data_IF_229438962858
#
_entry.id   IF_229438962858
#
_cell.length_a   1.000
_cell.length_b   1.000
_cell.length_c   1.000
_cell.angle_alpha   90.00
_cell.angle_beta   90.00
_cell.angle_gamma   90.00
#
_symmetry.space_group_name_H-M   'P 1'
#
loop_
_entity.id
_entity.type
_entity.pdbx_description
1 polymer ?
#
# COMPACT_ATOMS: atom_id res chain seq x y z
N UNK A 1 -1.44 19.77 33.73
CA UNK A 1 -0.87 18.25 32.91
C UNK A 1 -1.50 17.72 31.12
N UNK A 2 -2.71 17.93 30.99
CA UNK A 2 -3.27 17.98 29.78
C UNK A 2 -3.50 17.95 28.90
N UNK A 3 -2.73 19.56 28.71
CA UNK A 3 -2.60 19.69 27.21
C UNK A 3 -1.54 19.21 26.11
N UNK A 4 -0.61 18.56 27.00
CA UNK A 4 0.63 17.81 25.88
C UNK A 4 0.06 16.49 25.25
N UNK A 5 -0.53 16.08 26.18
CA UNK A 5 -1.31 14.93 25.79
C UNK A 5 -2.40 14.89 24.11
N UNK A 6 -2.99 16.00 24.69
CA UNK A 6 -4.25 16.86 23.75
C UNK A 6 -3.26 16.91 22.68
N UNK A 7 -2.27 17.71 22.33
CA UNK A 7 -1.26 18.45 21.50
C UNK A 7 -0.62 17.23 20.33
N UNK A 8 0.09 15.85 21.38
CA UNK A 8 0.73 15.11 20.55
C UNK A 8 -1.13 14.12 19.68
N UNK A 9 -1.71 13.93 20.44
CA UNK A 9 -2.84 13.04 19.62
C UNK A 9 -2.98 13.93 18.06
N UNK A 10 -3.49 15.41 18.49
CA UNK A 10 -3.74 16.11 17.30
C UNK A 10 -2.62 15.44 16.32
N UNK A 11 -1.10 16.02 16.84
CA UNK A 11 -0.17 15.60 15.90
C UNK A 11 -0.04 14.85 14.69
N UNK A 12 -0.69 13.47 15.61
CA UNK A 12 -0.69 11.98 15.14
C UNK A 12 -1.79 11.73 14.05
N UNK A 13 -3.18 12.26 14.41
CA UNK A 13 -4.14 12.42 13.59
C UNK A 13 -3.69 13.62 12.11
N UNK A 14 -3.02 14.30 12.66
CA UNK A 14 -2.76 15.58 11.36
C UNK A 14 -1.32 14.87 10.39
N UNK A 15 -0.88 13.77 11.24
CA UNK A 15 0.62 13.50 10.29
C UNK A 15 -0.38 12.03 9.68
N UNK A 16 -1.57 11.50 10.00
CA UNK A 16 -1.92 10.15 9.50
C UNK A 16 -2.74 10.71 8.40
N UNK A 17 -3.54 12.21 8.28
CA UNK A 17 -4.06 12.48 7.42
C UNK A 17 -3.32 12.77 6.22
N UNK A 18 -1.82 13.62 6.42
CA UNK A 18 -1.06 13.71 5.37
C UNK A 18 -0.13 12.39 4.41
N UNK A 19 -0.20 11.67 5.67
CA UNK A 19 0.21 9.88 4.64
C UNK A 19 -1.07 9.76 3.49
N UNK A 20 -2.18 9.68 4.44
CA UNK A 20 -3.11 8.59 3.79
C UNK A 20 -3.69 9.51 2.46
N UNK A 21 -3.27 11.05 2.85
CA UNK A 21 -3.90 12.11 1.27
C UNK A 21 -3.04 12.46 0.21
N UNK A 22 -1.67 12.02 0.60
CA UNK A 22 -0.31 11.72 -0.27
C UNK A 22 -1.01 10.37 -0.88
N UNK A 23 -1.58 9.36 -0.04
CA UNK A 23 -1.31 8.01 -0.72
C UNK A 23 -2.91 8.28 -1.79
N UNK A 24 -3.79 8.91 -1.54
CA UNK A 24 -4.59 9.02 -2.51
C UNK A 24 -4.59 9.82 -3.14
N UNK A 25 -3.60 10.90 -3.19
CA UNK A 25 -2.84 11.58 -4.81
C UNK A 25 -2.32 10.76 -5.90
N UNK A 26 -1.92 9.74 -5.01
CA UNK A 26 -1.28 8.91 -6.02
C UNK A 26 -1.86 8.06 -6.56
N UNK A 27 -3.05 7.61 -6.10
CA UNK A 27 -4.49 6.87 -6.67
C UNK A 27 -5.12 7.90 -7.23
N UNK A 28 -5.35 8.72 -7.27
CA UNK A 28 -6.05 9.83 -8.62
C UNK A 28 -4.90 9.97 -9.60
N UNK A 29 -4.09 10.00 -9.31
CA UNK A 29 -2.64 10.18 -10.50
C UNK A 29 -2.81 8.69 -11.66
N UNK A 30 -3.48 7.47 -10.96
CA UNK A 30 -3.47 6.25 -11.87
C UNK A 30 -4.75 6.24 -12.49
N UNK A 31 -6.10 7.30 -12.09
CA UNK A 31 -6.99 7.41 -12.53
C UNK A 31 -6.77 8.79 -14.25
N UNK A 32 -5.36 9.12 -13.80
CA UNK A 32 -5.22 10.73 -14.68
C UNK A 32 -4.33 9.69 -15.30
N UNK A 33 -3.28 8.17 -15.21
CA UNK A 33 -2.45 8.02 -16.24
C UNK A 33 -3.50 6.91 -17.44
N UNK A 34 -4.64 6.59 -16.56
CA UNK A 34 -5.06 5.52 -17.14
C UNK A 34 -6.36 5.88 -18.46
N UNK A 35 -6.74 7.49 -17.71
CA UNK A 35 -7.18 8.04 -18.81
C UNK A 35 -6.43 9.16 -20.11
N UNK A 36 -5.44 9.13 -20.43
CA UNK A 36 -4.79 9.57 -21.28
C UNK A 36 -4.77 8.45 -22.59
N UNK A 37 -5.56 7.73 -22.80
CA UNK A 37 -5.87 6.81 -23.82
C UNK A 37 -7.31 7.83 -24.55
N UNK A 38 -7.42 9.12 -23.78
CA UNK A 38 -7.83 10.54 -24.32
C UNK A 38 -7.65 10.69 -25.82
N UNK A 39 -8.30 10.55 -26.46
CA UNK A 39 -8.42 11.03 -28.08
C UNK A 39 -9.07 11.98 -28.49
N UNK A 40 -8.66 12.92 -28.88
CA UNK A 40 -8.98 14.41 -28.92
C UNK A 40 -10.57 14.20 -29.51
N UNK A 41 -11.48 15.33 -30.60
CA UNK A 41 -12.07 15.68 -31.17
C UNK A 41 -11.17 14.71 -32.76
N UNK A 42 -10.27 14.87 -33.09
CA UNK A 42 -9.34 14.75 -34.54
C UNK A 42 -8.91 13.47 -34.54
N UNK A 43 -9.26 12.41 -33.38
CA UNK A 43 -8.30 11.32 -33.54
C UNK A 43 -6.84 10.94 -32.70
N UNK A 44 -6.31 12.50 -32.18
CA UNK A 44 -5.07 12.62 -31.44
C UNK A 44 -5.01 12.22 -30.25
N UNK A 45 -3.70 11.31 -29.78
CA UNK A 45 -3.53 11.43 -28.19
C UNK A 45 -3.75 13.16 -27.37
N UNK A 46 -4.64 13.26 -26.70
CA UNK A 46 -3.87 14.65 -25.78
C UNK A 46 -2.47 14.49 -25.47
N UNK A 47 -1.56 15.48 -25.36
CA UNK A 47 -0.42 15.35 -24.57
C UNK A 47 -0.71 15.29 -23.30
N UNK A 48 -0.20 14.89 -22.30
CA UNK A 48 -0.41 14.96 -20.62
C UNK A 48 0.66 15.89 -20.26
N UNK A 49 0.69 17.01 -19.68
CA UNK A 49 1.54 17.24 -18.28
C UNK A 49 2.78 16.54 -18.24
N UNK A 50 4.35 16.53 -18.14
CA UNK A 50 4.90 15.75 -18.22
C UNK A 50 5.05 15.26 -16.33
N UNK A 51 4.62 14.31 -15.83
CA UNK A 51 4.65 13.76 -14.51
C UNK A 51 6.01 13.90 -14.02
N UNK A 52 6.43 13.94 -12.87
CA UNK A 52 8.14 14.13 -12.53
C UNK A 52 8.25 12.86 -12.24
N UNK A 53 9.59 11.90 -12.52
CA UNK A 53 9.83 10.48 -12.97
C UNK A 53 9.45 9.72 -11.60
N UNK A 54 9.95 10.69 -10.37
CA UNK A 54 9.78 9.66 -8.71
C UNK A 54 8.35 9.28 -8.65
N UNK A 55 7.45 10.59 -8.64
CA UNK A 55 5.79 10.83 -9.25
C UNK A 55 5.15 9.40 -10.28
N UNK A 56 5.71 9.41 -10.95
CA UNK A 56 5.51 8.55 -11.99
C UNK A 56 5.57 6.87 -11.88
N UNK A 57 7.06 6.66 -10.72
CA UNK A 57 7.40 5.43 -10.62
C UNK A 57 6.47 4.72 -9.81
N UNK A 58 6.34 5.91 -8.42
CA UNK A 58 4.87 5.71 -7.51
C UNK A 58 3.37 5.15 -8.04
N UNK A 59 3.33 6.01 -8.99
CA UNK A 59 1.92 5.60 -9.80
C UNK A 59 2.04 3.91 -10.49
N UNK A 60 3.12 3.84 -11.20
CA UNK A 60 2.79 2.55 -11.91
C UNK A 60 2.62 1.64 -10.74
N UNK A 61 3.96 1.65 -9.49
CA UNK A 61 3.78 0.87 -8.56
C UNK A 61 2.21 0.37 -7.87
N UNK A 62 1.50 1.91 -7.81
CA UNK A 62 0.21 1.86 -7.67
C UNK A 62 -0.84 0.91 -8.32
N UNK A 63 -0.29 1.30 -9.85
CA UNK A 63 -1.49 0.31 -10.35
C UNK A 63 -1.02 -1.43 -10.74
N UNK A 64 0.28 -1.36 -10.37
CA UNK A 64 0.62 -2.92 -10.32
C UNK A 64 -0.48 -3.59 -9.06
N UNK A 65 0.00 -2.92 -7.91
CA UNK A 65 -0.62 -3.57 -6.48
C UNK A 65 -2.48 -3.17 -6.92
N UNK A 66 -2.92 -2.74 -7.46
CA UNK A 66 -4.30 -2.66 -8.16
C UNK A 66 -4.56 -3.88 -9.02
N UNK A 67 -3.32 -4.00 -10.18
CA UNK A 67 -3.44 -5.24 -11.06
C UNK A 67 -3.75 -6.71 -9.95
N UNK A 68 -2.57 -7.37 -9.11
CA UNK A 68 -2.37 -8.06 -8.33
C UNK A 68 -3.24 -8.08 -6.99
N UNK A 69 -4.24 -7.54 -7.15
CA UNK A 69 -5.38 -7.30 -5.88
C UNK A 69 -6.17 -7.85 -5.40
N UNK A 70 -6.65 -9.01 -6.75
CA UNK A 70 -7.41 -9.92 -6.86
C UNK A 70 -6.63 -11.44 -6.37
N UNK A 71 -5.33 -11.80 -7.02
CA UNK A 71 -4.69 -12.71 -6.96
C UNK A 71 -4.71 -12.58 -4.77
N UNK A 72 -3.80 -11.32 -4.71
CA UNK A 72 -3.67 -10.95 -3.22
C UNK A 72 -4.78 -11.23 -2.12
N UNK A 73 -6.11 -10.81 -2.41
CA UNK A 73 -7.61 -10.83 -2.05
C UNK A 73 -7.46 -12.43 -2.02
N UNK A 74 -7.47 -13.14 -3.03
CA UNK A 74 -7.65 -14.73 -3.04
C UNK A 74 -6.80 -14.94 -1.61
N UNK A 75 -5.45 -14.59 -1.62
CA UNK A 75 -4.81 -15.53 -0.56
C UNK A 75 -4.30 -15.08 0.11
N UNK A 76 -5.19 -13.98 0.93
CA UNK A 76 -5.41 -13.51 2.18
C UNK A 76 -6.70 -14.52 2.84
N UNK A 77 -8.10 -14.45 1.65
CA UNK A 77 -8.71 -15.25 2.49
C UNK A 77 -7.98 -16.93 2.57
N UNK A 78 -7.59 -17.71 2.00
CA UNK A 78 -7.12 -18.70 2.07
C UNK A 78 -6.06 -18.64 3.29
N UNK A 79 -5.94 -17.60 4.08
CA UNK A 79 -4.41 -17.75 4.97
C UNK A 79 -3.30 -17.84 4.35
N UNK A 80 -2.70 -17.86 3.03
CA UNK A 80 -1.33 -17.81 2.71
C UNK A 80 -0.72 -16.61 2.94
N UNK A 81 -1.58 -15.34 2.78
CA UNK A 81 -1.30 -14.15 3.06
C UNK A 81 -1.65 -13.38 4.59
N UNK A 82 -0.94 -12.33 5.31
CA UNK A 82 -1.49 -11.82 6.02
C UNK A 82 -0.49 -11.04 6.17
N UNK A 83 -1.12 -9.55 6.91
CA UNK A 83 -1.53 -8.05 6.81
C UNK A 83 -0.19 -7.73 7.85
N UNK A 84 1.38 -7.09 7.74
CA UNK A 84 2.40 -7.04 8.67
C UNK A 84 2.16 -5.41 9.51
N UNK A 85 2.91 -5.56 10.86
CA UNK A 85 2.45 -4.18 11.37
C UNK A 85 3.45 -3.24 10.53
N UNK A 86 4.25 -3.76 9.82
CA UNK A 86 4.39 -2.66 8.71
C UNK A 86 3.87 -1.92 7.25
N UNK A 87 2.42 -3.02 7.04
CA UNK A 87 1.88 -2.66 6.01
C UNK A 87 2.31 -3.51 5.36
N UNK A 88 3.24 -4.14 4.79
CA UNK A 88 3.71 -5.61 3.66
C UNK A 88 2.93 -6.73 4.24
N UNK A 89 2.80 -7.34 3.01
CA UNK A 89 2.22 -8.62 3.11
C UNK A 89 3.84 -10.00 3.42
N UNK A 90 2.97 -10.59 4.50
CA UNK A 90 3.98 -11.35 5.04
C UNK A 90 3.19 -13.29 4.65
N UNK A 91 3.94 -14.56 4.12
CA UNK A 91 3.91 -15.79 3.43
C UNK A 91 3.42 -16.75 4.68
N UNK A 92 2.42 -17.34 4.38
CA UNK A 92 1.77 -18.50 5.43
C UNK A 92 1.88 -19.96 4.89
N UNK A 93 3.05 -20.50 5.27
CA UNK A 93 2.99 -21.89 4.74
C UNK A 93 1.81 -22.73 5.06
N UNK A 94 0.19 -23.23 4.58
CA UNK A 94 -0.63 -23.77 4.49
C UNK A 94 -0.60 -24.95 3.81
N UNK A 95 -1.13 -26.11 4.16
CA UNK A 95 -1.54 -27.69 3.65
C UNK A 95 -2.08 -27.28 2.10
N UNK A 96 -2.74 -26.55 1.98
CA UNK A 96 -3.07 -26.44 0.64
C UNK A 96 -2.16 -25.73 -0.17
N UNK A 97 -0.99 -25.19 0.18
CA UNK A 97 0.33 -23.92 -0.85
C UNK A 97 1.06 -25.31 -0.75
N UNK A 98 1.53 -25.67 0.75
CA UNK A 98 2.47 -26.93 0.08
C UNK A 98 2.37 -28.13 -0.92
N UNK A 99 1.08 -28.20 -1.08
CA UNK A 99 0.64 -29.52 -2.21
C UNK A 99 0.81 -29.09 -3.47
N UNK A 100 0.80 -27.47 -3.85
CA UNK A 100 1.42 -27.06 -5.11
C UNK A 100 2.09 -26.32 -5.34
N UNK A 101 3.03 -27.10 -5.42
CA UNK A 101 4.15 -26.17 -5.66
C UNK A 101 4.08 -24.79 -6.89
N UNK A 102 3.81 -24.68 -7.81
CA UNK A 102 3.19 -23.62 -8.98
C UNK A 102 2.24 -22.74 -8.24
N UNK A 103 1.19 -23.35 -6.95
CA UNK A 103 0.96 -22.05 -6.95
C UNK A 103 1.69 -21.31 -5.54
N UNK A 104 2.74 -21.87 -4.67
CA UNK A 104 3.15 -21.51 -3.66
C UNK A 104 4.32 -20.76 -4.39
N UNK A 105 4.66 -20.98 -5.93
CA UNK A 105 5.96 -20.63 -6.66
C UNK A 105 5.00 -18.50 -6.50
N UNK A 106 3.82 -19.23 -7.15
CA UNK A 106 2.90 -17.30 -7.71
C UNK A 106 2.83 -16.61 -6.59
N UNK A 107 2.42 -17.26 -5.54
CA UNK A 107 2.15 -16.29 -4.74
C UNK A 107 3.51 -15.70 -3.86
N UNK A 108 4.69 -16.35 -3.86
CA UNK A 108 5.47 -15.52 -3.14
C UNK A 108 6.30 -14.74 -4.38
N UNK A 109 6.12 -14.60 -5.78
CA UNK A 109 6.97 -13.88 -6.90
C UNK A 109 5.36 -12.86 -6.81
N UNK A 110 3.88 -12.84 -6.46
CA UNK A 110 3.03 -12.27 -6.08
C UNK A 110 2.95 -11.18 -5.06
N UNK A 111 4.03 -11.87 -3.62
CA UNK A 111 4.00 -11.07 -2.51
C UNK A 111 5.04 -10.17 -2.36
N UNK A 112 6.44 -10.83 -2.83
CA UNK A 112 7.30 -10.11 -3.33
C UNK A 112 6.99 -8.48 -4.40
N UNK A 113 6.53 -8.97 -5.27
CA UNK A 113 5.72 -7.51 -5.82
C UNK A 113 5.05 -6.91 -5.24
N UNK A 114 4.05 -7.32 -4.83
CA UNK A 114 3.77 -5.86 -3.85
C UNK A 114 4.25 -5.59 -2.65
N UNK A 115 5.32 -6.49 -2.37
CA UNK A 115 5.76 -5.58 -1.04
C UNK A 115 7.08 -4.29 -1.46
N UNK A 116 7.58 -4.98 -2.63
CA UNK A 116 8.64 -3.86 -3.71
C UNK A 116 7.73 -2.36 -4.20
N UNK A 117 6.37 -3.09 -4.49
CA UNK A 117 5.51 -1.97 -4.57
C UNK A 117 4.81 -0.64 -3.55
N UNK A 118 4.27 -1.37 -2.55
CA UNK A 118 4.49 -0.78 -1.11
C UNK A 118 5.76 -0.13 -1.05
N UNK A 119 6.53 -0.55 -0.66
CA UNK A 119 7.85 0.23 -0.22
C UNK A 119 7.90 1.19 -1.51
N UNK A 120 8.35 1.26 -2.79
CA UNK A 120 8.07 2.78 -3.47
C UNK A 120 6.91 3.42 -3.29
N UNK A 121 6.12 2.47 -2.76
CA UNK A 121 4.63 4.31 -2.32
C UNK A 121 5.31 5.12 -1.47
N UNK A 122 5.46 4.25 -0.16
CA UNK A 122 5.88 4.34 1.34
C UNK A 122 6.55 5.59 0.87
N UNK A 123 7.98 5.06 0.05
CA UNK A 123 8.85 5.76 -0.40
C UNK A 123 9.06 7.18 -0.77
N UNK A 124 7.88 7.22 -1.58
CA UNK A 124 7.08 8.49 -2.32
C UNK A 124 6.26 8.93 -1.29
N UNK A 125 5.54 8.49 -0.33
CA UNK A 125 5.02 9.19 0.25
C UNK A 125 5.89 10.23 1.56
N UNK A 126 6.47 9.50 2.12
CA UNK A 126 7.52 9.81 2.71
C UNK A 126 8.62 11.11 2.63
N UNK A 127 9.44 10.93 1.09
CA UNK A 127 9.99 12.10 0.33
C UNK A 127 9.00 13.33 -0.13
N UNK A 128 8.04 13.25 -0.25
CA UNK A 128 6.79 14.44 -0.16
C UNK A 128 6.52 14.95 0.80
N UNK A 129 6.14 14.78 1.92
CA UNK A 129 6.01 14.89 2.89
C UNK A 129 6.69 16.07 3.72
N UNK A 130 6.14 17.39 4.14
CA UNK A 130 6.64 18.01 4.44
C UNK A 130 7.25 17.92 5.97
N UNK A 131 6.43 17.24 6.78
CA UNK A 131 6.01 16.79 8.09
C UNK A 131 7.29 15.53 8.32
N UNK A 132 7.71 15.10 7.37
CA UNK A 132 8.74 13.97 7.65
C UNK A 132 9.64 13.80 6.90
N UNK A 133 10.69 13.29 7.57
CA UNK A 133 12.29 13.04 7.14
C UNK A 133 12.90 11.73 6.75
N UNK A 134 13.87 11.44 6.48
CA UNK A 134 14.46 10.13 6.15
C UNK A 134 14.38 9.03 6.94
N UNK A 135 14.23 9.63 8.59
CA UNK A 135 14.38 8.70 9.36
C UNK A 135 12.97 7.90 9.64
N UNK A 136 11.89 8.76 8.98
CA UNK A 136 10.32 8.70 9.70
C UNK A 136 9.72 7.21 9.08
N UNK A 137 10.33 6.45 8.25
CA UNK A 137 9.91 5.39 7.66
C UNK A 137 8.94 4.59 8.40
N UNK A 138 9.45 4.18 9.69
CA UNK A 138 8.10 3.38 10.07
C UNK A 138 7.32 4.39 10.84
N UNK A 139 6.97 5.55 10.57
CA UNK A 139 5.86 6.28 11.33
C UNK A 139 4.45 5.99 9.77
N UNK A 140 5.58 5.82 8.66
CA UNK A 140 4.64 5.98 7.31
C UNK A 140 4.26 4.14 7.20
N UNK A 141 4.99 3.39 7.96
CA UNK A 141 4.54 2.05 7.73
C UNK A 141 3.69 1.48 8.58
N UNK A 142 3.66 1.78 9.93
CA UNK A 142 3.13 2.02 11.03
C UNK A 142 1.13 2.38 10.61
N UNK A 143 1.36 3.47 10.02
CA UNK A 143 -0.07 4.91 9.13
C UNK A 143 -0.72 3.42 8.22
N UNK A 144 -0.05 2.90 7.29
CA UNK A 144 -0.35 1.89 5.93
C UNK A 144 -0.33 0.59 6.83
N UNK A 145 0.32 0.31 7.72
CA UNK A 145 -0.16 -1.06 8.45
C UNK A 145 -2.08 -1.12 9.22
N UNK A 146 -1.86 -0.05 10.31
CA UNK A 146 -3.11 0.64 10.06
C UNK A 146 -4.14 0.78 9.29
N UNK A 147 -3.86 0.82 8.04
CA UNK A 147 -5.01 1.05 6.73
C UNK A 147 -5.70 -0.51 6.77
N UNK A 148 -4.68 -1.32 6.65
CA UNK A 148 -4.63 -2.50 5.76
C UNK A 148 -5.51 -3.19 6.64
N UNK A 149 -5.54 -3.13 8.58
CA UNK A 149 -5.80 -3.96 8.87
C UNK A 149 -7.25 -3.46 9.09
N UNK A 150 -7.57 -1.90 9.00
CA UNK A 150 -8.91 -1.15 9.31
C UNK A 150 -9.56 -1.85 7.91
N UNK A 151 -8.82 -2.36 7.26
CA UNK A 151 -9.65 -2.31 5.15
C UNK A 151 -9.43 -4.00 5.45
N UNK A 152 -9.15 -4.55 6.00
CA UNK A 152 -8.43 -6.17 6.24
C UNK A 152 -10.14 -6.89 6.28
N UNK A 153 -10.31 -8.19 5.15
CA UNK A 153 -11.65 -9.12 5.93
C UNK A 153 -11.78 -9.70 7.18
N UNK A 154 -13.13 -10.33 7.32
CA UNK A 154 -12.97 -10.88 8.65
C UNK A 154 -12.45 -12.37 8.35
N UNK A 155 -11.46 -12.99 8.90
CA UNK A 155 -10.83 -13.71 8.98
C UNK A 155 -9.73 -14.07 8.11
N UNK A 156 -9.31 -13.11 7.73
CA UNK A 156 -7.80 -12.46 7.41
C UNK A 156 -6.57 -12.40 8.31
N UNK A 157 -5.79 -13.05 8.47
CA UNK A 157 -4.58 -12.45 9.08
C UNK A 157 -4.13 -11.25 9.00
N UNK A 158 -3.58 -10.57 10.40
CA UNK A 158 -3.69 -9.46 10.62
C UNK A 158 -2.49 -9.35 11.84
N UNK A 159 -1.40 -8.26 12.09
CA UNK A 159 0.13 -8.87 13.28
C UNK A 159 -0.41 -7.16 13.48
N UNK A 160 -0.78 -7.40 14.78
CA UNK A 160 -0.83 -6.09 15.84
C UNK A 160 0.25 -5.42 16.00
N UNK A 161 0.67 -4.16 16.68
CA UNK A 161 1.53 -3.47 16.70
C UNK A 161 2.56 -3.82 17.63
N UNK A 162 1.98 -4.88 18.69
CA UNK A 162 3.27 -5.93 19.32
C UNK A 162 3.84 -6.91 18.41
N UNK A 163 3.38 -7.01 17.18
CA UNK A 163 3.81 -8.39 16.56
C UNK A 163 2.96 -10.02 16.73
N UNK A 164 1.96 -9.59 17.35
CA UNK A 164 0.89 -10.56 17.42
C UNK A 164 -0.26 -11.13 16.12
N UNK A 165 0.17 -12.21 15.76
CA UNK A 165 -0.87 -12.41 14.55
C UNK A 165 -2.56 -12.85 14.98
N UNK A 166 -3.22 -12.08 14.32
CA UNK A 166 -4.94 -12.76 14.66
C UNK A 166 -5.04 -12.62 13.77
N UNK A 167 -6.79 -13.10 13.21
CA UNK A 167 -7.40 -13.13 12.53
C UNK A 167 -8.41 -11.94 12.46
N UNK A 168 -9.00 -11.32 11.92
CA UNK A 168 -9.51 -9.87 12.13
C UNK A 168 -11.28 -10.45 11.74
#
# INVERSE_FOLDING_TARGET
MVQVKIDVVDQRTALENQVLGSYEELSSGTLLLASVRSIDSEGRLKPTPPMPDGKRVAVRAMLRSQYNNDDIAKFKAENVFGETNKGYLAFFETEKIKADAKTARLAKEIMQEENEDRETIYTRILKTSEALGEGDMPQVEAIMAGLNRDTAKPGELIQADSGEWSKK
#
